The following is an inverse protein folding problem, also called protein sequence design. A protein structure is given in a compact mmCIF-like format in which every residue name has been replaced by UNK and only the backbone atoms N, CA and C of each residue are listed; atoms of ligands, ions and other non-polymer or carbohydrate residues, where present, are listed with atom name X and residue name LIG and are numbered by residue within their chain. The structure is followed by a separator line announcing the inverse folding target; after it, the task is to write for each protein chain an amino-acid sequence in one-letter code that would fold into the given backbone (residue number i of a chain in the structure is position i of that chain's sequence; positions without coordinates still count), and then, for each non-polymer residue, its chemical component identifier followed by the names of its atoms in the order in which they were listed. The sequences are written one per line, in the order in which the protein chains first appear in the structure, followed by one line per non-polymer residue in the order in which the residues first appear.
data_IF_601622838006
#
_entry.id   IF_601622838006
#
_cell.length_a   1.000
_cell.length_b   1.000
_cell.length_c   1.000
_cell.angle_alpha   90.00
_cell.angle_beta   90.00
_cell.angle_gamma   90.00
#
_symmetry.space_group_name_H-M   'P 1'
#
loop_
_entity.id
_entity.type
_entity.pdbx_description
1 polymer ?
#
# COMPACT_ATOMS: atom_id res chain seq x y z
N UNK A 1 -11.49 -32.76 16.95
CA UNK A 1 -10.23 -32.63 16.76
C UNK A 1 -9.81 -32.39 15.39
N UNK A 2 -10.22 -33.17 14.58
CA UNK A 2 -9.73 -32.73 12.94
C UNK A 2 -10.64 -31.97 12.35
N UNK A 3 -12.16 -32.00 12.80
CA UNK A 3 -13.13 -31.07 11.88
C UNK A 3 -12.84 -29.81 12.50
N UNK A 4 -12.58 -29.01 13.98
CA UNK A 4 -12.09 -28.27 14.27
C UNK A 4 -11.12 -27.08 13.59
N UNK A 5 -9.87 -28.17 13.66
CA UNK A 5 -8.68 -27.45 12.62
C UNK A 5 -9.18 -27.47 11.15
N UNK A 6 -9.19 -28.36 10.72
CA UNK A 6 -10.07 -27.92 9.07
C UNK A 6 -11.19 -26.34 9.67
N UNK A 7 -11.86 -26.54 10.07
CA UNK A 7 -12.79 -25.24 9.84
C UNK A 7 -11.57 -23.64 9.82
N UNK A 8 -10.70 -24.05 11.17
CA UNK A 8 -10.12 -22.88 11.57
C UNK A 8 -8.92 -22.92 10.09
N UNK A 9 -8.01 -23.38 9.89
CA UNK A 9 -7.52 -23.44 8.30
C UNK A 9 -8.59 -22.89 7.04
N UNK A 10 -9.65 -23.08 6.87
CA UNK A 10 -10.73 -22.87 6.26
C UNK A 10 -10.80 -21.53 6.33
N UNK A 11 -10.87 -21.04 7.58
CA UNK A 11 -11.44 -19.65 7.78
C UNK A 11 -10.03 -18.59 7.89
N UNK A 12 -8.72 -19.08 7.87
CA UNK A 12 -7.81 -18.18 7.38
C UNK A 12 -7.42 -18.43 6.43
N UNK A 13 -7.74 -19.03 5.50
CA UNK A 13 -7.39 -19.53 3.78
C UNK A 13 -8.47 -18.10 3.73
N UNK A 14 -9.96 -17.79 4.00
CA UNK A 14 -10.54 -17.43 3.33
C UNK A 14 -10.23 -15.77 3.74
N UNK A 15 -9.92 -15.40 5.21
CA UNK A 15 -9.48 -13.97 5.53
C UNK A 15 -8.20 -13.40 4.85
N UNK A 16 -7.04 -14.76 4.11
CA UNK A 16 -5.76 -14.40 3.44
C UNK A 16 -6.06 -13.56 1.95
N UNK A 17 -7.44 -14.82 1.41
CA UNK A 17 -8.06 -14.27 0.38
C UNK A 17 -8.44 -13.14 0.32
N UNK A 18 -9.75 -12.65 1.19
CA UNK A 18 -10.43 -11.42 1.14
C UNK A 18 -9.26 -10.21 1.09
N UNK A 19 -7.83 -10.72 2.03
CA UNK A 19 -7.07 -9.70 1.95
C UNK A 19 -6.91 -8.78 0.30
N UNK A 20 -6.48 -10.14 -0.33
CA UNK A 20 -5.91 -9.76 -1.71
C UNK A 20 -6.88 -9.11 -2.77
N UNK A 21 -8.22 -9.59 -2.51
CA UNK A 21 -9.26 -9.02 -3.03
C UNK A 21 -9.70 -7.88 -3.02
N UNK A 22 -9.67 -7.03 -1.50
CA UNK A 22 -9.72 -6.43 -0.76
C UNK A 22 -8.81 -4.49 -1.72
N UNK A 23 -7.25 -5.50 -2.06
CA UNK A 23 -6.40 -4.42 -2.89
C UNK A 23 -6.99 -4.48 -4.26
N UNK A 24 -7.48 -5.79 -4.59
CA UNK A 24 -7.70 -5.94 -6.87
C UNK A 24 -8.94 -5.18 -7.08
N UNK A 25 -9.97 -5.32 -5.85
CA UNK A 25 -10.90 -4.30 -6.37
C UNK A 25 -11.12 -2.88 -6.23
N UNK A 26 -10.07 -2.38 -4.93
CA UNK A 26 -10.04 -0.95 -4.95
C UNK A 26 -9.76 -0.10 -5.96
N UNK A 27 -10.19 1.06 -5.38
CA UNK A 27 -10.50 2.18 -6.89
C UNK A 27 -9.60 3.57 -6.44
N UNK A 28 -9.12 3.83 -7.43
CA UNK A 28 -8.12 5.56 -6.78
C UNK A 28 -8.96 6.19 -6.33
N UNK A 29 -8.52 6.93 -5.02
CA UNK A 29 -8.95 8.04 -4.12
C UNK A 29 -8.68 8.99 -4.39
N UNK A 30 -8.43 9.62 -5.22
CA UNK A 30 -7.52 10.94 -5.43
C UNK A 30 -6.79 10.89 -6.42
N UNK A 31 -6.35 11.76 -6.93
CA UNK A 31 -5.99 12.06 -8.46
C UNK A 31 -3.94 11.80 -8.13
N UNK A 32 -3.97 10.91 -9.18
CA UNK A 32 -2.43 10.83 -9.36
C UNK A 32 -1.36 11.51 -9.22
N UNK A 33 -0.40 11.72 -8.51
CA UNK A 33 0.78 12.34 -8.15
C UNK A 33 2.01 12.12 -9.06
N UNK A 34 2.37 13.03 -10.07
CA UNK A 34 2.98 12.65 -10.97
C UNK A 34 4.62 13.02 -10.63
N UNK A 35 5.49 12.78 -10.73
CA UNK A 35 7.14 13.25 -10.54
C UNK A 35 7.33 14.46 -11.11
N UNK A 36 8.30 15.27 -11.00
CA UNK A 36 8.45 16.58 -11.12
C UNK A 36 9.09 16.44 -12.96
N UNK A 37 9.75 15.41 -12.97
CA UNK A 37 10.40 14.53 -14.08
C UNK A 37 9.46 14.35 -15.28
N UNK A 38 7.95 14.00 -14.95
CA UNK A 38 6.95 13.27 -15.51
C UNK A 38 6.92 11.93 -15.45
N UNK A 39 8.56 11.25 -14.90
CA UNK A 39 8.08 10.11 -15.45
C UNK A 39 7.64 8.80 -14.47
N UNK A 40 7.13 9.12 -13.20
CA UNK A 40 7.01 7.95 -11.90
C UNK A 40 5.62 9.13 -11.80
N UNK A 41 4.58 8.25 -11.53
CA UNK A 41 3.25 8.24 -10.80
C UNK A 41 2.81 7.15 -9.58
N UNK A 42 2.75 8.28 -8.51
CA UNK A 42 1.87 7.30 -7.68
C UNK A 42 0.19 7.62 -7.48
N UNK A 43 -0.17 6.49 -7.56
CA UNK A 43 -1.87 6.56 -7.24
C UNK A 43 -2.58 6.13 -5.77
N UNK A 44 -3.07 6.82 -5.07
CA UNK A 44 -3.68 6.43 -3.61
C UNK A 44 -4.91 5.46 -3.73
N UNK A 45 -5.31 4.60 -3.24
CA UNK A 45 -6.40 3.39 -2.94
C UNK A 45 -6.95 3.46 -1.76
N UNK A 46 -8.18 3.14 -1.52
CA UNK A 46 -9.16 2.95 -0.71
C UNK A 46 -8.97 1.36 -1.06
N UNK A 47 -8.62 0.55 0.26
CA UNK A 47 -8.92 -0.74 0.34
C UNK A 47 -10.57 -0.80 -0.43
N UNK A 48 -11.20 -1.97 -0.64
CA UNK A 48 -12.47 -2.34 -0.82
C UNK A 48 -12.86 -3.21 0.45
N UNK A 49 -12.84 -3.32 1.55
CA UNK A 49 -12.92 -4.24 2.77
C UNK A 49 -14.58 -5.42 2.28
N UNK A 50 -13.96 -6.87 2.57
CA UNK A 50 -14.98 -7.22 2.16
C UNK A 50 -15.48 -8.06 3.46
N UNK A 51 -14.14 -8.31 4.40
CA UNK A 51 -14.64 -8.40 6.05
C UNK A 51 -14.63 -6.72 6.97
N UNK A 52 -15.25 -6.81 7.70
CA UNK A 52 -15.40 -5.53 9.00
C UNK A 52 -13.55 -5.41 8.84
N UNK A 53 -13.88 -3.88 8.70
CA UNK A 53 -12.36 -3.33 9.22
C UNK A 53 -11.51 -3.65 10.49
N UNK A 54 -12.25 -4.21 11.67
CA UNK A 54 -11.37 -4.08 12.65
C UNK A 54 -11.24 -5.99 12.35
N UNK A 55 -11.45 -6.65 11.52
CA UNK A 55 -10.48 -7.84 11.31
C UNK A 55 -9.18 -7.95 10.92
N UNK A 56 -9.12 -6.94 10.26
CA UNK A 56 -7.77 -6.36 9.41
C UNK A 56 -6.97 -5.51 10.24
N UNK A 57 -5.55 -6.82 10.48
CA UNK A 57 -4.69 -6.30 11.19
C UNK A 57 -3.90 -4.80 11.12
N UNK A 58 -3.05 -3.90 11.19
CA UNK A 58 -2.92 -2.46 11.51
C UNK A 58 -0.77 -3.16 11.69
N UNK A 59 -0.49 -3.02 10.55
CA UNK A 59 1.14 -3.33 10.80
C UNK A 59 1.73 -1.58 10.88
N UNK A 60 2.66 -1.46 11.71
CA UNK A 60 3.54 -0.23 11.32
C UNK A 60 4.49 -0.20 9.96
N UNK A 61 4.99 0.38 9.68
CA UNK A 61 6.09 0.33 8.66
C UNK A 61 6.98 0.43 9.09
N UNK A 62 7.80 0.60 9.87
CA UNK A 62 8.58 0.46 10.43
C UNK A 62 8.79 -0.72 11.58
N UNK A 63 10.15 -1.22 11.83
CA UNK A 63 10.51 -2.16 12.35
C UNK A 63 11.14 -1.87 13.90
N UNK A 64 10.39 -2.17 14.96
CA UNK A 64 10.67 -3.35 15.86
C UNK A 64 8.98 -3.35 16.13
N UNK A 65 8.20 -2.56 15.42
CA UNK A 65 6.78 -2.46 16.18
C UNK A 65 5.96 -3.46 16.09
N UNK A 66 4.90 -3.84 16.66
CA UNK A 66 4.09 -4.91 16.85
C UNK A 66 3.10 -4.62 15.87
N UNK A 67 2.10 -5.84 15.29
CA UNK A 67 0.76 -5.49 14.39
C UNK A 67 -0.45 -5.79 15.68
N UNK A 68 -0.85 -4.62 15.18
CA UNK A 68 -2.31 -4.36 15.89
C UNK A 68 -3.25 -5.11 15.80
N UNK A 69 -4.47 -6.01 16.58
CA UNK A 69 -5.01 -6.39 16.15
C UNK A 69 -6.57 -5.66 16.71
N UNK A 70 -7.58 -5.69 16.16
CA UNK A 70 -8.75 -4.93 16.17
C UNK A 70 -8.68 -3.62 16.02
N UNK A 71 -8.39 -3.20 15.94
CA UNK A 71 -8.12 -1.39 15.74
C UNK A 71 -9.15 -0.67 14.86
N UNK A 72 -9.30 0.41 15.08
CA UNK A 72 -10.22 1.11 14.29
C UNK A 72 -9.27 2.23 13.03
N UNK A 73 -9.69 1.54 12.11
CA UNK A 73 -8.94 2.03 11.07
C UNK A 73 -9.85 3.14 10.63
N UNK A 74 -9.06 5.21 10.64
CA UNK A 74 -9.45 5.93 10.06
C UNK A 74 -9.52 6.17 9.09
N UNK A 75 -8.34 6.16 8.50
CA UNK A 75 -8.13 6.54 7.03
C UNK A 75 -7.33 5.54 5.94
N UNK A 76 -8.00 4.16 5.97
CA UNK A 76 -7.32 3.29 5.60
C UNK A 76 -6.74 3.35 3.86
N UNK A 77 -5.59 3.18 3.62
CA UNK A 77 -5.03 3.30 2.04
C UNK A 77 -3.74 2.73 1.90
N UNK A 78 -3.70 2.39 0.56
CA UNK A 78 -2.18 2.07 -0.01
C UNK A 78 -2.05 2.63 -1.40
N UNK A 79 -0.64 2.84 -1.83
CA UNK A 79 -0.24 3.08 -2.56
C UNK A 79 0.57 2.29 -3.98
N UNK A 80 0.25 2.53 -4.66
CA UNK A 80 0.83 1.73 -6.16
C UNK A 80 1.48 3.14 -6.73
N UNK A 81 2.97 2.31 -7.30
CA UNK A 81 4.06 3.36 -8.12
C UNK A 81 3.99 2.76 -9.50
N UNK A 82 4.12 3.62 -10.30
CA UNK A 82 3.54 3.33 -11.50
C UNK A 82 5.32 4.33 -12.05
N UNK A 83 5.98 3.09 -13.18
CA UNK A 83 6.37 3.95 -14.77
C UNK A 83 5.10 5.05 -15.27
N UNK A 84 5.55 5.71 -15.26
CA UNK A 84 4.36 6.81 -16.15
C UNK A 84 4.33 7.28 -17.58
N UNK A 85 5.29 5.91 -18.32
CA UNK A 85 5.63 6.62 -19.46
C UNK A 85 4.74 4.91 -19.87
N UNK A 86 4.80 3.86 -19.25
CA UNK A 86 4.66 2.63 -20.34
C UNK A 86 3.51 2.20 -19.01
N UNK A 87 3.18 2.33 -17.70
CA UNK A 87 1.89 1.70 -17.10
C UNK A 87 2.52 0.77 -16.10
N UNK A 88 4.16 0.63 -16.15
CA UNK A 88 4.36 -0.62 -15.27
C UNK A 88 4.22 0.06 -13.81
N UNK A 89 3.60 -1.37 -13.28
CA UNK A 89 3.49 -1.40 -11.40
C UNK A 89 5.47 -1.39 -11.34
N UNK A 90 5.94 -0.40 -10.87
CA UNK A 90 7.43 -0.78 -9.58
C UNK A 90 7.06 -0.95 -8.32
N UNK A 91 5.55 -0.16 -7.34
CA UNK A 91 5.75 -1.10 -6.28
C UNK A 91 4.44 -0.45 -5.66
N UNK A 92 4.20 -1.78 -4.79
CA UNK A 92 3.00 -1.14 -4.25
C UNK A 92 3.02 -1.51 -2.50
N UNK A 93 2.95 -0.76 -1.56
CA UNK A 93 2.41 -0.95 -0.37
C UNK A 93 1.52 -1.72 0.20
N UNK A 94 1.78 -1.86 1.50
CA UNK A 94 0.47 -2.60 2.07
C UNK A 94 -0.53 -1.40 2.64
N UNK A 95 -1.46 -1.91 2.96
CA UNK A 95 -2.58 -0.48 3.62
C UNK A 95 -2.14 -0.11 5.05
N UNK A 96 -1.82 0.66 4.71
CA UNK A 96 -1.97 1.47 5.76
C UNK A 96 -2.71 2.55 6.68
N UNK A 97 -2.96 2.90 7.79
CA UNK A 97 -3.64 4.57 8.37
C UNK A 97 -2.96 5.45 8.38
N UNK A 98 -3.43 6.62 7.21
CA UNK A 98 -3.26 7.41 6.79
C UNK A 98 -3.09 8.93 7.94
N UNK A 99 -4.07 8.11 8.50
CA UNK A 99 -3.57 9.71 10.04
C UNK A 99 -2.83 9.05 10.77
N UNK A 100 -2.05 8.06 10.60
CA UNK A 100 -0.71 7.38 11.55
C UNK A 100 0.34 7.52 10.98
N UNK A 101 0.29 7.18 9.48
CA UNK A 101 1.69 6.90 9.01
C UNK A 101 2.24 7.86 7.99
N UNK A 102 0.45 8.41 7.14
CA UNK A 102 0.84 9.02 5.70
C UNK A 102 1.32 10.73 6.66
N UNK A 103 2.03 11.50 5.40
CA UNK A 103 2.35 12.30 5.51
C UNK A 103 2.75 12.81 3.81
N UNK A 104 3.60 13.97 3.48
CA UNK A 104 4.18 14.22 2.11
C UNK A 104 4.34 13.19 1.38
N UNK A 105 4.42 12.93 0.12
CA UNK A 105 4.83 12.52 -1.16
C UNK A 105 6.59 13.08 -1.58
N UNK A 106 7.47 11.79 -0.86
CA UNK A 106 8.87 11.88 -1.48
C UNK A 106 8.69 10.91 -2.64
N UNK A 107 10.19 11.76 -3.74
CA UNK A 107 10.34 10.46 -5.14
C UNK A 107 11.74 10.63 -4.66
N UNK A 108 12.36 10.57 -3.66
CA UNK A 108 14.10 10.58 -3.55
C UNK A 108 14.60 11.43 -3.95
N UNK A 109 15.48 11.98 -3.91
CA UNK A 109 16.68 13.00 -4.24
C UNK A 109 17.93 12.40 -4.27
N UNK A 110 18.59 12.45 -5.64
CA UNK A 110 20.17 12.04 -5.83
C UNK A 110 20.32 11.09 -5.50
N UNK A 111 20.95 10.47 -4.92
CA UNK A 111 21.30 9.01 -4.91
C UNK A 111 20.21 7.67 -4.33
N UNK A 112 19.23 8.64 -3.42
CA UNK A 112 17.95 7.95 -2.81
C UNK A 112 16.65 7.96 -4.40
N UNK A 113 16.62 6.29 -4.38
CA UNK A 113 15.44 6.35 -5.52
C UNK A 113 13.92 6.17 -4.80
N UNK A 114 14.13 6.26 -3.43
CA UNK A 114 12.92 5.08 -2.74
C UNK A 114 12.11 6.39 -2.73
N UNK A 115 11.03 5.96 -3.27
CA UNK A 115 9.28 6.62 -2.89
C UNK A 115 8.44 6.17 -1.70
N UNK A 116 8.09 7.43 -1.09
CA UNK A 116 7.70 7.07 0.20
C UNK A 116 6.71 8.06 0.59
N UNK A 117 5.86 7.65 1.09
CA UNK A 117 4.17 8.61 1.82
C UNK A 117 4.56 8.87 3.23
N UNK A 118 5.15 10.04 3.88
CA UNK A 118 5.35 9.56 5.30
C UNK A 118 6.88 8.65 5.73
N UNK A 119 5.83 7.61 6.16
CA UNK A 119 7.15 6.56 6.95
C UNK A 119 6.64 5.39 6.48
N UNK A 120 5.86 5.92 4.67
CA UNK A 120 5.21 4.34 4.38
C UNK A 120 6.39 4.06 3.02
N UNK A 121 6.92 3.77 3.01
CA UNK A 121 7.80 3.13 1.13
C UNK A 121 7.13 2.39 0.35
N UNK A 122 6.70 2.82 -0.43
CA UNK A 122 6.08 2.41 -1.73
C UNK A 122 6.71 1.70 -2.70
N UNK A 123 8.15 1.55 -3.13
CA UNK A 123 8.94 1.12 -4.13
C UNK A 123 10.10 1.74 -4.57
N UNK A 124 11.02 1.75 -5.54
CA UNK A 124 12.27 2.78 -5.85
C UNK A 124 11.73 3.17 -7.24
N UNK A 125 12.14 4.39 -7.45
CA UNK A 125 12.69 4.84 -8.90
C UNK A 125 13.39 4.58 -9.95
N UNK A 126 13.65 4.18 -10.94
CA UNK A 126 14.59 3.94 -11.98
C UNK A 126 15.41 4.78 -12.50
N UNK A 127 16.88 4.72 -12.31
CA UNK A 127 17.65 5.31 -12.74
C UNK A 127 17.69 6.11 -14.53
N UNK A 128 17.10 5.23 -15.38
CA UNK A 128 16.79 5.46 -17.07
C UNK A 128 15.90 6.81 -17.29
N UNK A 129 14.91 7.42 -15.89
CA UNK A 129 14.19 8.58 -16.33
C UNK A 129 14.98 9.67 -15.75
N UNK A 130 15.36 10.63 -16.43
CA UNK A 130 15.82 11.69 -15.67
C UNK A 130 15.08 13.13 -17.07
N UNK A 131 14.77 14.10 -16.19
CA UNK A 131 14.28 15.41 -16.74
C UNK A 131 14.35 15.36 -18.18
N UNK A 132 14.11 14.81 -19.41
CA UNK A 132 14.07 15.62 -20.67
C UNK A 132 14.23 17.25 -20.66
N UNK A 133 15.03 17.08 -21.32
CA UNK A 133 15.15 18.94 -21.68
C UNK A 133 14.04 19.73 -22.29
#
# INVERSE_FOLDING_TARGET
MKIFLAGLVFCVGLWGASEWWEKALAKPDYAAHISPDGCFRVQTFRPFWLLPNFLHPQAPPDAPFETQWFVRWESPAFFRLYDNRDDQLLGESEIYDLVSYGNRLSWGYGSDTEVRVGLITIGNTRPDCTKGD
#
